data_IF_845446326337
#
_entry.id   IF_845446326337
#
_cell.length_a   1.000
_cell.length_b   1.000
_cell.length_c   1.000
_cell.angle_alpha   90.00
_cell.angle_beta   90.00
_cell.angle_gamma   90.00
#
_symmetry.space_group_name_H-M   'P 1'
#
loop_
_entity.id
_entity.type
_entity.pdbx_description
1 polymer ?
#
# COMPACT_ATOMS: atom_id res chain seq x y z
N UNK A 1 -6.41 -20.35 4.89
CA UNK A 1 -5.13 -19.72 5.26
C UNK A 1 -5.44 -18.60 5.07
N UNK A 2 -4.53 -17.36 5.54
CA UNK A 2 -4.35 -16.12 5.34
C UNK A 2 -4.04 -15.48 4.81
N UNK A 3 -4.66 -14.11 4.62
CA UNK A 3 -4.31 -13.30 3.22
C UNK A 3 -4.51 -12.34 3.32
N UNK A 4 -3.10 -11.77 3.08
CA UNK A 4 -2.39 -10.07 3.28
C UNK A 4 -2.36 -9.62 1.59
N UNK A 5 -3.07 -8.47 1.61
CA UNK A 5 -3.03 -7.33 0.68
C UNK A 5 -1.90 -5.99 1.00
N UNK A 6 -0.79 -6.03 -0.13
CA UNK A 6 0.25 -5.31 0.60
C UNK A 6 0.37 -4.55 -1.06
N UNK A 7 0.14 -3.32 -0.18
CA UNK A 7 -0.02 -2.07 -1.43
C UNK A 7 2.05 -1.86 -1.57
N UNK A 8 2.39 -1.64 -2.87
CA UNK A 8 3.44 -1.43 -3.34
C UNK A 8 4.83 -2.49 -2.77
N UNK A 9 4.33 -3.32 -3.14
CA UNK A 9 5.12 -4.57 -2.91
C UNK A 9 6.11 -4.86 -4.14
N UNK A 10 6.12 -3.92 -5.09
CA UNK A 10 6.91 -3.80 -6.45
C UNK A 10 8.62 -3.77 -6.03
N UNK A 11 8.93 -3.13 -5.07
CA UNK A 11 10.62 -3.16 -4.66
C UNK A 11 10.24 -2.55 -3.08
N UNK A 12 11.19 -2.13 -2.69
CA UNK A 12 11.45 -1.92 -0.99
C UNK A 12 11.01 -2.47 -0.11
N UNK A 13 10.66 -1.61 0.61
CA UNK A 13 10.09 -2.50 2.41
C UNK A 13 8.85 -3.25 1.96
N UNK A 14 8.11 -2.60 1.22
CA UNK A 14 7.02 -3.62 0.24
C UNK A 14 7.49 -5.05 -0.16
N UNK A 15 7.96 -5.08 -0.86
CA UNK A 15 8.94 -6.59 -1.43
C UNK A 15 9.34 -7.18 -0.19
N UNK A 16 10.33 -6.71 0.61
CA UNK A 16 10.60 -7.35 1.74
C UNK A 16 8.97 -8.24 2.95
N UNK A 17 8.55 -7.27 2.97
CA UNK A 17 6.99 -7.35 3.82
C UNK A 17 6.08 -8.66 2.98
N UNK A 18 6.52 -8.76 1.87
CA UNK A 18 5.68 -9.43 0.78
C UNK A 18 6.82 -11.16 1.44
N UNK A 19 7.92 -10.99 1.20
CA UNK A 19 8.91 -12.22 1.16
C UNK A 19 8.37 -12.60 2.41
N UNK A 20 8.55 -11.74 3.89
CA UNK A 20 8.81 -12.49 5.31
C UNK A 20 6.74 -13.17 5.01
N UNK A 21 6.13 -12.95 4.62
CA UNK A 21 4.55 -12.96 4.77
C UNK A 21 4.52 -14.62 3.56
N UNK A 22 4.92 -14.25 2.70
CA UNK A 22 5.06 -15.28 2.09
C UNK A 22 5.69 -17.12 2.60
N UNK A 23 6.95 -16.38 3.46
CA UNK A 23 7.65 -17.55 4.29
C UNK A 23 6.84 -17.63 5.68
N UNK A 24 6.14 -17.00 5.87
CA UNK A 24 5.18 -17.71 7.11
C UNK A 24 3.88 -18.24 6.71
N UNK A 25 3.77 -18.43 5.48
CA UNK A 25 2.49 -19.41 4.76
C UNK A 25 1.77 -18.83 4.47
N UNK A 26 1.61 -17.05 4.37
CA UNK A 26 0.31 -16.09 3.94
C UNK A 26 0.07 -16.32 2.35
N UNK A 27 -0.87 -16.56 1.85
CA UNK A 27 -1.37 -15.81 0.44
C UNK A 27 -1.42 -14.36 0.74
N UNK A 28 -0.65 -14.05 -0.26
CA UNK A 28 0.15 -12.45 -0.35
C UNK A 28 -0.54 -12.22 -2.09
N UNK A 29 -0.96 -10.98 -1.80
CA UNK A 29 -1.85 -10.04 -2.70
C UNK A 29 -1.09 -9.14 -2.80
N UNK A 30 -0.38 -8.75 -4.11
CA UNK A 30 0.49 -7.10 -4.26
C UNK A 30 -0.54 -6.09 -4.88
N UNK A 31 -1.04 -5.06 -4.23
CA UNK A 31 -1.52 -3.87 -5.21
C UNK A 31 -0.77 -2.78 -5.77
N UNK A 32 0.06 -2.80 -7.18
CA UNK A 32 1.10 -1.84 -7.05
C UNK A 32 0.72 -1.56 -8.78
N UNK A 33 1.48 -0.11 -9.09
CA UNK A 33 1.33 -0.61 -10.52
C UNK A 33 2.29 -1.25 -11.44
N UNK A 34 3.30 -2.00 -10.89
CA UNK A 34 4.08 -2.63 -11.71
C UNK A 34 3.99 -4.28 -10.66
N UNK A 35 4.09 -5.20 -11.31
CA UNK A 35 4.11 -6.67 -11.04
C UNK A 35 5.32 -6.77 -9.84
N UNK A 36 4.51 -7.17 -8.48
CA UNK A 36 6.12 -7.96 -7.44
C UNK A 36 6.48 -9.17 -8.19
N UNK A 37 7.77 -8.73 -8.30
CA UNK A 37 9.07 -9.88 -9.30
C UNK A 37 8.92 -11.39 -8.01
N UNK A 38 8.53 -11.47 -6.78
CA UNK A 38 8.50 -12.76 -6.04
C UNK A 38 7.45 -13.38 -6.90
N UNK A 39 8.02 -15.00 -6.82
CA UNK A 39 7.53 -16.07 -7.05
C UNK A 39 5.90 -16.09 -6.08
N UNK A 40 4.86 -16.86 -6.23
CA UNK A 40 3.79 -16.77 -5.18
C UNK A 40 3.07 -15.57 -4.54
N UNK A 41 3.30 -14.69 -5.51
CA UNK A 41 2.47 -13.11 -4.83
C UNK A 41 1.85 -13.20 -6.12
N UNK A 42 0.08 -13.01 -5.62
CA UNK A 42 -0.41 -12.73 -6.88
C UNK A 42 -0.39 -10.69 -6.94
N UNK A 43 -0.13 -10.98 -8.05
CA UNK A 43 -0.19 -8.76 -8.46
C UNK A 43 -1.39 -8.80 -9.24
N UNK A 44 -1.81 -7.76 -8.52
CA UNK A 44 -3.19 -6.94 -8.79
C UNK A 44 -2.53 -5.52 -9.78
N UNK A 45 -2.37 -5.32 -10.86
CA UNK A 45 -1.92 -3.98 -11.54
C UNK A 45 -3.48 -3.16 -10.85
N UNK A 46 -2.41 -2.02 -10.20
CA UNK A 46 -3.68 -0.82 -9.73
C UNK A 46 -2.72 -0.11 -9.52
N UNK A 47 -3.24 1.06 -9.71
CA UNK A 47 -3.02 2.49 -9.26
C UNK A 47 -4.11 2.97 -8.27
N UNK A 48 -3.10 3.31 -6.40
CA UNK A 48 -3.93 3.05 -5.38
C UNK A 48 -4.94 5.20 -5.32
N UNK A 49 -4.11 5.47 -6.43
CA UNK A 49 -4.90 6.78 -6.54
C UNK A 49 -6.45 7.03 -6.76
N UNK A 50 -6.79 5.98 -8.02
CA UNK A 50 -7.86 5.68 -8.37
C UNK A 50 -8.36 4.88 -7.96
N UNK A 51 -9.65 5.85 -7.40
CA UNK A 51 -10.88 4.99 -6.40
C UNK A 51 -11.44 3.77 -7.22
N UNK A 52 -11.71 3.91 -8.70
CA UNK A 52 -11.90 2.98 -9.55
C UNK A 52 -11.34 1.74 -9.63
N UNK A 53 -9.88 1.60 -10.26
CA UNK A 53 -8.85 0.85 -9.83
C UNK A 53 -9.26 -0.02 -8.15
N UNK A 54 -9.31 0.43 -7.54
CA UNK A 54 -9.42 0.58 -5.70
C UNK A 54 -9.98 -0.75 -5.65
N UNK A 55 -11.44 -0.52 -5.84
CA UNK A 55 -12.40 -0.73 -6.20
C UNK A 55 -12.47 -2.58 -6.78
N UNK A 56 -12.27 -2.28 -7.93
CA UNK A 56 -12.18 -3.71 -8.93
C UNK A 56 -10.87 -4.43 -8.45
N UNK A 57 -10.19 -3.98 -7.63
CA UNK A 57 -8.62 -5.19 -7.14
C UNK A 57 -9.42 -5.63 -6.15
N UNK A 58 -9.90 -4.81 -4.81
CA UNK A 58 -10.48 -5.55 -3.89
C UNK A 58 -11.87 -6.18 -4.02
N UNK A 59 -12.68 -5.80 -5.28
CA UNK A 59 -13.58 -6.99 -5.71
C UNK A 59 -13.34 -8.36 -6.53
N UNK A 60 -11.80 -8.35 -6.38
CA UNK A 60 -10.96 -9.62 -6.99
C UNK A 60 -10.34 -10.15 -5.67
N UNK A 61 -10.48 -10.01 -4.75
CA UNK A 61 -10.42 -10.56 -3.67
C UNK A 61 -11.00 -11.16 -2.50
N UNK A 62 -11.36 -12.36 -2.38
CA UNK A 62 -12.30 -12.96 -0.90
C UNK A 62 -12.27 -12.46 0.11
N UNK A 63 -10.37 -12.60 0.66
CA UNK A 63 -10.81 -12.65 1.99
C UNK A 63 -9.08 -11.55 2.12
N UNK A 64 -9.43 -10.80 3.08
CA UNK A 64 -8.64 -9.92 3.59
C UNK A 64 -8.06 -10.03 5.19
N UNK A 65 -7.31 -10.90 5.10
CA UNK A 65 -6.72 -10.39 6.94
C UNK A 65 -5.67 -9.25 7.81
N UNK A 66 -4.96 -9.51 6.31
CA UNK A 66 -3.94 -8.26 6.97
C UNK A 66 -3.87 -7.62 5.61
N UNK A 67 -4.00 -5.89 6.03
CA UNK A 67 -4.29 -4.70 4.61
C UNK A 67 -2.47 -3.81 5.21
N UNK A 68 -1.64 -4.12 4.34
CA UNK A 68 -0.02 -3.38 4.65
C UNK A 68 -0.26 -2.02 3.63
N UNK A 69 -0.95 -1.12 4.19
CA UNK A 69 -0.53 0.09 3.07
C UNK A 69 1.33 0.65 3.49
N UNK A 70 1.48 0.44 2.53
CA UNK A 70 3.22 1.08 2.65
C UNK A 70 3.48 1.72 1.12
N UNK A 71 2.49 2.11 0.01
CA UNK A 71 3.19 2.51 -1.62
C UNK A 71 3.27 4.13 -0.62
N UNK A 72 4.10 4.63 -1.19
CA UNK A 72 4.27 6.02 -0.91
C UNK A 72 5.39 6.15 -2.13
N UNK A 73 5.77 7.76 -2.08
CA UNK A 73 6.89 8.44 -2.33
C UNK A 73 7.02 10.00 -1.45
N UNK A 74 8.67 10.40 -0.89
CA UNK A 74 8.75 11.60 -0.56
C UNK A 74 9.51 12.36 -1.87
N UNK A 75 9.13 13.61 -1.63
CA UNK A 75 9.73 14.74 -2.37
C UNK A 75 10.89 15.02 -1.46
N UNK A 76 12.05 15.68 -1.75
CA UNK A 76 12.72 16.32 -1.21
C UNK A 76 13.08 18.42 -1.64
N UNK A 77 13.33 18.91 -0.82
CA UNK A 77 13.57 20.40 -1.71
C UNK A 77 12.92 21.41 -0.68
N UNK A 78 13.76 22.50 -0.62
CA UNK A 78 12.86 24.21 -0.17
C UNK A 78 11.77 23.88 -0.06
N UNK A 79 10.58 24.63 0.51
CA UNK A 79 9.40 24.70 0.63
C UNK A 79 8.81 25.61 -0.41
N UNK A 80 9.93 26.34 -0.20
CA UNK A 80 9.53 27.55 -1.34
C UNK A 80 9.87 26.95 -3.39
N UNK A 81 10.67 26.22 -2.98
CA UNK A 81 11.01 25.71 -4.31
C UNK A 81 10.37 24.13 -4.59
N UNK A 82 9.62 23.94 -4.36
CA UNK A 82 8.17 23.36 -3.88
C UNK A 82 7.05 23.06 -4.82
N UNK A 83 6.77 23.12 -5.70
CA UNK A 83 5.39 23.09 -6.45
C UNK A 83 4.49 22.54 -5.87
N UNK A 84 3.35 23.37 -6.26
CA UNK A 84 1.84 22.68 -5.25
C UNK A 84 1.43 21.80 -5.77
N UNK A 85 1.60 21.45 -6.99
CA UNK A 85 0.95 20.04 -7.94
C UNK A 85 2.01 18.63 -7.88
N UNK A 86 3.58 18.86 -7.12
CA UNK A 86 4.24 18.17 -6.68
C UNK A 86 3.84 17.75 -4.93
N UNK A 87 3.25 18.49 -3.96
CA UNK A 87 3.09 18.92 -2.56
C UNK A 87 1.51 17.99 -2.65
N UNK A 88 0.60 17.88 -3.38
CA UNK A 88 -0.85 17.68 -3.77
C UNK A 88 -0.63 15.53 -4.35
N UNK A 89 0.19 15.45 -5.33
CA UNK A 89 0.57 14.43 -5.81
C UNK A 89 0.74 13.55 -4.38
N UNK A 90 2.23 14.21 -3.85
CA UNK A 90 2.57 13.25 -2.23
C UNK A 90 1.75 12.81 -1.78
N UNK A 91 0.57 14.10 -1.20
CA UNK A 91 -0.81 13.67 -0.52
C UNK A 91 -1.60 13.07 -1.22
N UNK A 92 -1.82 13.15 -2.30
CA UNK A 92 -2.91 11.87 -2.80
C UNK A 92 -2.24 10.14 -2.99
N UNK A 93 -0.71 10.03 -2.70
CA UNK A 93 -0.90 9.33 -2.41
C UNK A 93 -0.48 8.22 -1.19
N UNK A 94 -0.04 9.41 -0.79
CA UNK A 94 0.92 8.92 1.09
C UNK A 94 -0.06 8.89 2.19
N UNK A 95 -1.38 9.63 1.39
CA UNK A 95 -2.63 9.59 2.36
C UNK A 95 -3.82 9.37 2.15
N UNK A 96 -4.22 10.14 0.92
CA UNK A 96 -5.64 9.87 0.73
C UNK A 96 -6.09 8.52 0.08
N UNK A 97 -5.07 8.32 -0.51
CA UNK A 97 -5.47 6.83 -1.71
C UNK A 97 -4.99 5.50 -0.38
N UNK A 98 -4.55 5.69 1.04
CA UNK A 98 -4.30 4.89 2.20
C UNK A 98 -5.74 5.03 2.62
N UNK A 99 -6.47 5.96 2.54
CA UNK A 99 -7.93 5.99 2.92
C UNK A 99 -9.03 5.20 2.37
N UNK A 100 -8.44 5.75 1.07
CA UNK A 100 -10.05 4.54 -0.35
C UNK A 100 -9.30 3.31 -0.01
N UNK A 101 -7.63 2.85 -0.11
CA UNK A 101 -7.46 1.46 0.24
C UNK A 101 -7.86 0.70 1.30
N UNK A 102 -8.51 1.62 2.34
CA UNK A 102 -9.21 0.97 3.67
C UNK A 102 -10.03 1.06 3.40
N UNK A 103 -10.87 2.14 2.81
CA UNK A 103 -12.87 2.25 2.73
C UNK A 103 -13.33 0.42 1.96
N UNK A 104 -12.16 0.33 0.99
CA UNK A 104 -12.21 -0.94 -0.44
C UNK A 104 -11.80 -1.93 0.44
N UNK A 105 -11.02 -2.39 1.44
CA UNK A 105 -10.74 -3.51 2.06
C UNK A 105 -11.61 -3.89 3.56
N UNK A 106 -12.48 -2.41 4.33
CA UNK A 106 -12.86 -2.88 5.46
C UNK A 106 -14.10 -3.77 4.97
N UNK A 107 -15.15 -3.79 4.63
CA UNK A 107 -16.13 -5.50 4.57
C UNK A 107 -14.87 -6.63 4.66
N UNK A 108 -14.17 -6.97 3.96
CA UNK A 108 -13.34 -8.44 3.91
C UNK A 108 -12.45 -8.22 5.58
N UNK A 109 -11.92 -7.25 5.39
CA UNK A 109 -11.32 -7.27 7.00
C UNK A 109 -12.32 -7.64 8.33
N UNK A 110 -13.25 -6.95 8.18
CA UNK A 110 -14.41 -7.44 9.34
C UNK A 110 -15.18 -8.65 9.19
N UNK A 111 -14.97 -9.00 8.18
CA UNK A 111 -15.21 -10.43 7.81
C UNK A 111 -14.36 -11.13 8.65
N UNK A 112 -12.79 -10.75 8.12
CA UNK A 112 -11.90 -12.02 8.46
C UNK A 112 -11.42 -11.69 10.00
N UNK A 113 -11.99 -10.85 10.85
CA UNK A 113 -11.46 -9.73 12.04
C UNK A 113 -9.69 -9.59 11.63
N UNK A 114 -9.69 -8.82 10.69
CA UNK A 114 -8.41 -8.83 10.01
C UNK A 114 -7.99 -7.48 10.66
N UNK A 115 -6.69 -6.75 10.14
CA UNK A 115 -5.79 -5.93 10.85
C UNK A 115 -5.47 -5.27 9.99
N UNK A 116 -4.32 -4.13 9.98
CA UNK A 116 -4.41 -2.48 9.05
C UNK A 116 -2.96 -2.44 9.72
N UNK A 117 -2.08 -2.80 8.67
CA UNK A 117 -0.81 -1.88 9.27
C UNK A 117 -0.60 -0.88 8.20
N UNK A 118 -0.01 0.42 8.56
CA UNK A 118 0.31 1.38 8.07
C UNK A 118 1.64 1.40 8.35
N UNK A 119 2.56 1.72 7.14
CA UNK A 119 3.93 2.13 7.36
C UNK A 119 4.23 3.24 7.25
N UNK A 120 4.66 3.94 8.49
CA UNK A 120 4.72 5.38 8.30
C UNK A 120 6.39 5.61 8.41
N UNK A 121 6.88 6.60 8.70
CA UNK A 121 8.35 7.04 8.48
C UNK A 121 8.88 7.59 10.03
N UNK A 122 10.36 7.67 10.08
CA UNK A 122 10.97 8.04 11.07
C UNK A 122 11.22 9.64 10.80
N UNK A 123 10.67 10.00 9.59
CA UNK A 123 10.28 11.84 9.06
C UNK A 123 9.19 12.21 9.73
N UNK A 124 8.56 11.40 10.79
CA UNK A 124 7.05 11.59 11.02
C UNK A 124 7.11 11.92 12.48
N UNK A 125 8.28 11.76 13.85
CA UNK A 125 8.79 11.81 14.66
C UNK A 125 10.19 12.59 14.56
N UNK A 126 11.54 12.56 13.74
CA UNK A 126 12.34 13.47 13.71
C UNK A 126 12.38 14.53 12.28
N UNK A 127 12.64 15.85 12.44
CA UNK A 127 12.91 16.55 11.67
C UNK A 127 14.18 16.27 11.04
N UNK A 128 13.80 15.99 9.60
CA UNK A 128 14.98 16.05 8.62
C UNK A 128 14.88 17.20 7.54
N UNK A 129 16.22 17.92 7.41
CA UNK A 129 16.46 19.14 6.77
C UNK A 129 15.73 18.91 4.94
N UNK A 130 15.18 19.99 4.35
CA UNK A 130 14.96 19.75 2.96
C UNK A 130 13.67 18.60 3.05
#
# INVERSE_FOLDING_TARGET
MKTAVVTGASGGIGLETARALLADGWQVVCLSRHACPLEGVRSIPCDITDSAQVQAAFAAVDRVDLLVNNAGFGISGAVECTGEAEIRRQFDLNFFAWVTVIQAALPALRKSRGRILNISSAAAVFSIPF
#
